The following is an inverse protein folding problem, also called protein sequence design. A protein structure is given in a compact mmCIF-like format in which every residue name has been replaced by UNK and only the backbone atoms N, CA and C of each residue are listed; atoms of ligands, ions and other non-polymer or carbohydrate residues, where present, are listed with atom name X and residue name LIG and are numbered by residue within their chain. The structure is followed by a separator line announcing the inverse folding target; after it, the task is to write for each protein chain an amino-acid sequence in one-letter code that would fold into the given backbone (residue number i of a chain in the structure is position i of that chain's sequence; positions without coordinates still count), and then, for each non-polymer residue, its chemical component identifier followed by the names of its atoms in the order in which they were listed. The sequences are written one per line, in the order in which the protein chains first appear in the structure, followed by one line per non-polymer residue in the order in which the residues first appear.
data_IF_246093737386
#
_entry.id   IF_246093737386
#
_cell.length_a   1.000
_cell.length_b   1.000
_cell.length_c   1.000
_cell.angle_alpha   90.00
_cell.angle_beta   90.00
_cell.angle_gamma   90.00
#
_symmetry.space_group_name_H-M   'P 1'
#
loop_
_entity.id
_entity.type
_entity.pdbx_description
1 polymer ?
#
# COMPACT_ATOMS: atom_id res chain seq x y z
N UNK A 1 -10.43 3.37 20.59
CA UNK A 1 -11.15 2.38 19.53
C UNK A 1 -10.98 2.73 17.94
N UNK A 2 -9.74 3.50 17.75
CA UNK A 2 -9.23 3.52 16.21
C UNK A 2 -8.41 2.82 15.87
N UNK A 3 -7.47 2.00 16.37
CA UNK A 3 -6.02 1.34 16.51
C UNK A 3 -6.34 -0.07 15.74
N UNK A 4 -7.18 -0.84 16.49
CA UNK A 4 -8.05 -2.06 15.90
C UNK A 4 -7.74 -2.21 13.99
N UNK A 5 -8.61 -1.35 13.48
CA UNK A 5 -8.23 -1.01 11.77
C UNK A 5 -7.19 -1.20 11.56
N UNK A 6 -6.40 -0.11 12.00
CA UNK A 6 -5.03 -0.06 11.45
C UNK A 6 -3.85 -1.37 11.91
N UNK A 7 -4.30 -1.83 12.93
CA UNK A 7 -3.45 -3.66 13.24
C UNK A 7 -4.07 -4.31 12.26
N UNK A 8 -5.33 -4.35 12.05
CA UNK A 8 -5.55 -5.58 10.68
C UNK A 8 -5.37 -5.67 9.28
N UNK A 9 -5.21 -3.86 8.87
CA UNK A 9 -4.98 -3.59 7.78
C UNK A 9 -2.78 -3.69 7.56
N UNK A 10 -2.34 -3.69 8.29
CA UNK A 10 -0.91 -3.83 9.21
C UNK A 10 -0.69 -5.50 9.02
N UNK A 11 -1.45 -5.74 9.52
CA UNK A 11 -1.25 -7.99 9.26
C UNK A 11 -1.52 -8.16 7.88
N UNK A 12 -2.66 -7.87 7.52
CA UNK A 12 -2.75 -8.22 5.73
C UNK A 12 -2.05 -7.92 4.58
N UNK A 13 -1.01 -6.36 5.03
CA UNK A 13 -0.25 -5.94 4.35
C UNK A 13 1.09 -5.52 5.07
N UNK A 14 2.26 -6.59 5.09
CA UNK A 14 3.34 -6.97 5.79
C UNK A 14 4.51 -5.89 5.09
N UNK A 15 4.56 -6.08 4.00
CA UNK A 15 5.34 -5.09 3.13
C UNK A 15 5.15 -3.70 2.79
N UNK A 16 4.08 -3.30 3.78
CA UNK A 16 3.84 -2.03 4.05
C UNK A 16 4.05 -1.16 5.31
N UNK A 17 4.23 0.07 5.34
CA UNK A 17 4.42 0.81 6.75
C UNK A 17 3.56 1.65 6.26
N UNK A 18 2.46 1.18 7.52
CA UNK A 18 0.87 2.48 7.60
C UNK A 18 1.04 3.01 8.73
N UNK A 19 0.92 4.52 8.22
CA UNK A 19 0.71 5.43 9.38
C UNK A 19 -0.39 6.44 9.18
N UNK A 20 -0.92 7.12 10.23
CA UNK A 20 -2.25 8.23 10.17
C UNK A 20 -1.04 9.75 10.55
N UNK A 21 -1.45 10.30 9.26
CA UNK A 21 -0.96 11.71 9.83
C UNK A 21 -1.82 12.67 11.07
N UNK A 22 -1.13 13.68 11.32
CA UNK A 22 -1.55 14.31 12.58
C UNK A 22 -3.36 15.63 11.72
N UNK A 23 -3.23 15.29 10.81
CA UNK A 23 -4.14 15.81 9.67
C UNK A 23 -5.72 14.86 9.50
N UNK A 24 -5.05 13.56 9.69
CA UNK A 24 -6.08 12.65 10.12
C UNK A 24 -6.32 12.07 8.83
N UNK A 25 -5.10 12.30 7.83
CA UNK A 25 -4.94 11.53 6.59
C UNK A 25 -3.83 10.02 6.62
N UNK A 26 -4.27 8.93 6.05
CA UNK A 26 -3.75 7.63 6.25
C UNK A 26 -2.97 7.62 5.03
N UNK A 27 -1.66 7.36 5.16
CA UNK A 27 -0.25 6.85 4.40
C UNK A 27 0.16 5.61 4.97
N UNK A 28 0.33 4.78 3.53
CA UNK A 28 1.02 3.78 3.50
C UNK A 28 2.14 4.26 2.64
N UNK A 29 3.48 3.21 2.80
CA UNK A 29 5.04 3.23 2.34
C UNK A 29 5.54 1.74 2.41
N UNK A 30 5.99 1.40 1.21
CA UNK A 30 6.28 0.17 0.96
C UNK A 30 7.81 0.21 1.80
N UNK A 31 7.36 -1.31 2.36
CA UNK A 31 9.42 -1.00 3.03
C UNK A 31 9.94 -2.07 2.00
N UNK A 32 10.91 -2.10 2.22
CA UNK A 32 12.28 -3.19 1.32
C UNK A 32 12.70 -1.84 0.31
N UNK A 33 12.89 -2.61 -1.24
CA UNK A 33 13.73 -2.18 -1.79
C UNK A 33 12.90 -0.78 -2.72
N UNK A 34 13.36 0.26 -3.22
CA UNK A 34 12.72 0.91 -4.05
C UNK A 34 11.71 0.21 -5.83
N UNK A 35 10.96 1.32 -6.28
CA UNK A 35 10.36 0.66 -7.21
C UNK A 35 11.56 0.86 -8.20
N UNK A 36 11.96 -0.13 -9.29
CA UNK A 36 12.42 0.31 -10.19
C UNK A 36 10.96 0.84 -11.52
N UNK A 37 12.00 1.64 -12.61
CA UNK A 37 11.26 2.50 -13.16
C UNK A 37 10.12 1.10 -14.10
N UNK A 38 10.62 0.26 -14.46
CA UNK A 38 9.39 -0.49 -15.08
C UNK A 38 8.54 -0.87 -14.00
N UNK A 39 8.55 -0.98 -12.49
CA UNK A 39 7.41 -1.18 -11.71
C UNK A 39 6.62 -0.12 -11.51
N UNK A 40 7.53 1.09 -11.49
CA UNK A 40 6.29 2.67 -11.48
C UNK A 40 5.84 2.80 -12.99
N UNK A 41 6.32 2.23 -14.07
CA UNK A 41 5.36 2.27 -15.11
C UNK A 41 4.37 1.02 -15.68
N UNK A 42 4.31 -0.02 -14.87
CA UNK A 42 3.26 -0.54 -14.58
C UNK A 42 2.37 -0.35 -13.65
N UNK A 43 2.09 1.30 -12.94
CA UNK A 43 1.36 1.93 -11.93
C UNK A 43 1.48 1.60 -10.83
N UNK A 44 2.21 1.18 -10.28
CA UNK A 44 2.89 0.35 -9.13
C UNK A 44 3.25 1.98 -8.12
N UNK A 45 2.93 1.86 -7.14
CA UNK A 45 3.35 3.55 -5.94
C UNK A 45 4.40 2.93 -5.23
N UNK A 46 5.30 3.82 -4.77
CA UNK A 46 6.00 3.35 -3.23
C UNK A 46 5.41 4.02 -1.90
N UNK A 47 4.68 5.26 -2.56
CA UNK A 47 3.48 5.61 -0.96
C UNK A 47 2.08 6.09 -1.75
N UNK A 48 1.02 5.52 -0.86
CA UNK A 48 -0.06 5.81 -0.84
C UNK A 48 -0.81 6.34 -0.21
N UNK A 49 -1.79 7.18 -0.43
CA UNK A 49 -2.88 7.89 0.63
C UNK A 49 -3.87 7.95 0.53
N UNK A 50 -4.68 8.22 1.51
CA UNK A 50 -6.08 8.55 1.52
C UNK A 50 -6.59 8.80 2.55
N UNK A 51 -7.93 9.76 2.85
CA UNK A 51 -8.61 9.95 3.60
C UNK A 51 -9.26 9.49 4.79
N UNK A 52 -8.93 8.22 4.42
CA UNK A 52 -9.76 7.28 5.41
C UNK A 52 -9.32 5.47 5.46
N UNK A 53 -9.81 4.63 6.60
CA UNK A 53 -8.80 3.48 6.26
C UNK A 53 -9.09 2.59 5.09
N UNK A 54 -10.42 2.39 5.25
CA UNK A 54 -11.23 2.08 4.11
C UNK A 54 -10.23 1.97 2.75
N UNK A 55 -10.60 3.34 2.39
CA UNK A 55 -10.06 3.71 1.32
C UNK A 55 -8.66 3.52 1.38
N UNK A 56 -7.63 3.88 2.26
CA UNK A 56 -5.90 3.02 2.48
C UNK A 56 -6.49 1.54 1.59
N UNK A 57 -6.85 0.83 2.36
CA UNK A 57 -7.16 -0.73 2.08
C UNK A 57 -7.49 -0.70 1.08
N UNK A 58 -8.36 -0.20 -0.18
CA UNK A 58 -8.51 -0.42 -1.71
C UNK A 58 -7.31 0.36 -2.46
N UNK A 59 -6.24 1.54 -2.12
CA UNK A 59 -5.16 1.78 -2.56
C UNK A 59 -4.56 0.11 -2.56
N UNK A 60 -4.15 0.03 -1.32
CA UNK A 60 -3.35 -1.16 -0.80
C UNK A 60 -3.78 -2.45 -1.75
N UNK A 61 -4.66 -2.90 -1.74
CA UNK A 61 -5.13 -4.02 -2.83
C UNK A 61 -5.07 -3.82 -3.96
N UNK A 62 -5.49 -2.48 -4.37
CA UNK A 62 -5.19 -2.46 -5.69
C UNK A 62 -3.30 -2.64 -6.19
N UNK A 63 -2.84 -2.30 -5.61
CA UNK A 63 -1.42 -2.08 -5.46
C UNK A 63 -0.51 -3.83 -5.35
N UNK A 64 -1.18 -4.14 -4.38
CA UNK A 64 -1.16 -5.92 -4.51
C UNK A 64 -1.65 -6.73 -5.77
N UNK A 65 -2.66 -5.97 -6.79
CA UNK A 65 -2.95 -6.56 -8.03
C UNK A 65 -1.98 -7.02 -9.17
N UNK A 66 -1.61 -5.37 -8.91
CA UNK A 66 -0.96 -4.47 -10.21
C UNK A 66 0.27 -5.52 -9.93
N UNK A 67 0.84 -5.28 -8.66
CA UNK A 67 2.32 -6.18 -8.46
C UNK A 67 2.03 -7.99 -8.92
N UNK A 68 1.11 -8.59 -8.39
CA UNK A 68 0.72 -9.87 -8.63
C UNK A 68 1.01 -10.13 -10.10
N UNK A 69 -0.15 -9.45 -11.08
CA UNK A 69 -0.26 -9.38 -12.84
C UNK A 69 0.76 -9.20 -12.94
N UNK A 70 2.07 -8.61 -13.06
CA UNK A 70 3.44 -8.17 -13.30
C UNK A 70 4.23 -9.30 -12.96
N UNK A 71 4.17 -9.97 -11.99
CA UNK A 71 4.62 -11.33 -11.18
C UNK A 71 4.47 -12.20 -12.62
N UNK A 72 3.55 -12.48 -12.61
CA UNK A 72 2.93 -13.19 -13.61
C UNK A 72 3.03 -13.17 -15.32
N UNK A 73 3.53 -12.24 -15.19
CA UNK A 73 4.13 -11.35 -16.54
C UNK A 73 5.56 -11.68 -17.21
N UNK A 74 6.14 -12.06 -16.47
CA UNK A 74 7.73 -12.08 -15.68
C UNK A 74 7.76 -13.95 -15.82
N UNK A 75 6.99 -14.80 -15.70
CA UNK A 75 7.49 -16.23 -15.44
C UNK A 75 7.37 -16.44 -16.82
#
# INVERSE_FOLDING_TARGET
MADDGLLTVAGAYPGWRIWRSDRGTWWASRKGRPLADAELTAGLSATVVADSLPGLTEQLAGQHERATRRRRRIA
#
